data_IF_481901275598
#
_entry.id   IF_481901275598
#
_cell.length_a   1.000
_cell.length_b   1.000
_cell.length_c   1.000
_cell.angle_alpha   90.00
_cell.angle_beta   90.00
_cell.angle_gamma   90.00
#
_symmetry.space_group_name_H-M   'P 1'
#
loop_
_entity.id
_entity.type
_entity.pdbx_description
1 polymer ?
#
# COMPACT_ATOMS: atom_id res chain seq x y z
N UNK A 1 -68.30 -28.74 75.68
CA UNK A 1 -67.87 -29.67 76.93
C UNK A 1 -66.25 -30.17 76.44
N UNK A 2 -65.14 -30.17 77.31
CA UNK A 2 -63.96 -30.54 77.30
C UNK A 2 -63.82 -32.05 76.96
N UNK A 3 -62.60 -31.96 76.13
CA UNK A 3 -60.74 -32.77 76.61
C UNK A 3 -61.01 -34.19 76.37
N UNK A 4 -59.46 -34.67 75.87
CA UNK A 4 -58.71 -35.89 75.77
C UNK A 4 -58.91 -36.49 74.47
N UNK A 5 -57.43 -36.43 73.59
CA UNK A 5 -56.38 -36.68 74.48
C UNK A 5 -55.54 -38.17 73.72
N UNK A 6 -54.94 -37.96 72.87
CA UNK A 6 -53.64 -39.06 72.62
C UNK A 6 -52.38 -38.49 71.76
N UNK A 7 -51.28 -38.09 72.10
CA UNK A 7 -49.75 -38.13 72.20
C UNK A 7 -49.53 -39.36 70.62
N UNK A 8 -48.97 -38.41 70.03
CA UNK A 8 -47.67 -38.88 69.31
C UNK A 8 -47.15 -39.79 68.22
N UNK A 9 -46.66 -39.79 67.19
CA UNK A 9 -45.82 -40.62 66.87
C UNK A 9 -44.79 -40.06 66.41
N UNK A 10 -43.32 -40.04 66.69
CA UNK A 10 -41.97 -39.64 66.44
C UNK A 10 -41.77 -39.72 65.04
N UNK A 11 -41.09 -38.13 64.59
CA UNK A 11 -40.46 -38.05 63.65
C UNK A 11 -39.66 -38.36 62.64
N UNK A 12 -40.14 -38.86 61.21
CA UNK A 12 -38.92 -39.27 59.89
C UNK A 12 -37.96 -38.20 60.11
N UNK A 13 -36.49 -38.37 60.02
CA UNK A 13 -35.55 -37.68 59.67
C UNK A 13 -35.09 -37.01 58.44
N UNK A 14 -35.43 -36.11 58.09
CA UNK A 14 -35.37 -35.52 56.38
C UNK A 14 -34.63 -35.88 55.77
N UNK A 15 -34.81 -35.89 54.30
CA UNK A 15 -34.75 -36.11 53.37
C UNK A 15 -33.02 -35.64 52.66
N UNK A 16 -32.24 -35.90 52.75
CA UNK A 16 -30.76 -35.35 52.15
C UNK A 16 -31.83 -34.05 50.84
N UNK A 17 -31.21 -33.16 51.09
CA UNK A 17 -31.56 -31.70 49.87
C UNK A 17 -31.35 -32.72 48.62
N UNK A 18 -31.51 -32.14 47.77
CA UNK A 18 -31.55 -32.77 46.05
C UNK A 18 -30.43 -31.26 45.73
N UNK A 19 -29.16 -32.29 44.67
CA UNK A 19 -28.31 -31.76 44.30
C UNK A 19 -28.23 -30.53 43.60
N UNK A 20 -27.88 -29.43 43.72
CA UNK A 20 -28.19 -28.59 42.55
C UNK A 20 -27.99 -28.52 41.10
N UNK A 21 -29.43 -27.77 40.85
CA UNK A 21 -28.91 -27.24 39.11
C UNK A 21 -28.24 -27.37 38.70
N UNK A 22 -26.82 -27.92 37.57
CA UNK A 22 -26.08 -27.67 36.99
C UNK A 22 -26.40 -25.85 36.33
N UNK A 23 -25.41 -25.10 36.27
CA UNK A 23 -26.02 -23.80 35.32
C UNK A 23 -25.99 -23.99 34.17
N UNK A 24 -26.76 -23.30 33.40
CA UNK A 24 -27.48 -23.37 31.90
C UNK A 24 -26.15 -22.56 31.00
N UNK A 25 -25.61 -23.27 30.11
CA UNK A 25 -23.99 -23.72 29.53
C UNK A 25 -24.58 -21.94 28.58
N UNK A 26 -23.79 -21.28 28.55
CA UNK A 26 -23.86 -20.01 28.03
C UNK A 26 -23.95 -19.98 26.66
N UNK A 27 -24.84 -19.17 26.22
CA UNK A 27 -25.12 -18.72 24.81
C UNK A 27 -23.77 -18.63 23.68
N UNK A 28 -24.00 -19.42 22.80
CA UNK A 28 -22.36 -19.48 21.91
C UNK A 28 -22.71 -18.20 21.36
N UNK A 29 -21.42 -17.43 21.31
CA UNK A 29 -21.31 -16.29 20.91
C UNK A 29 -21.61 -16.06 19.32
N UNK A 30 -22.02 -14.72 19.38
CA UNK A 30 -22.38 -14.30 17.70
C UNK A 30 -20.96 -14.50 16.58
N UNK A 31 -20.96 -15.04 15.88
CA UNK A 31 -20.21 -15.23 15.06
C UNK A 31 -19.59 -13.80 14.28
N UNK A 32 -18.28 -13.43 14.48
CA UNK A 32 -17.60 -12.19 14.29
C UNK A 32 -18.18 -11.90 12.84
N UNK A 33 -18.86 -10.31 12.63
CA UNK A 33 -18.57 -9.75 11.24
C UNK A 33 -17.96 -10.43 10.02
N UNK A 34 -18.08 -11.05 9.17
CA UNK A 34 -17.46 -11.03 7.89
C UNK A 34 -16.07 -9.97 7.42
N UNK A 35 -15.03 -10.17 7.51
CA UNK A 35 -14.42 -8.76 7.53
C UNK A 35 -14.38 -8.46 6.12
N UNK A 36 -14.52 -6.82 5.66
CA UNK A 36 -14.43 -6.19 4.62
C UNK A 36 -13.45 -7.09 3.50
N UNK A 37 -14.24 -7.77 2.66
CA UNK A 37 -13.12 -8.51 1.48
C UNK A 37 -12.45 -7.35 0.99
N UNK A 38 -11.05 -7.37 0.85
CA UNK A 38 -10.01 -6.80 0.39
C UNK A 38 -10.86 -6.29 -1.31
N UNK A 39 -10.51 -5.50 -1.00
CA UNK A 39 -10.48 -4.37 -3.12
C UNK A 39 -10.26 -5.18 -3.71
N UNK A 40 -10.75 -6.26 -4.06
CA UNK A 40 -10.19 -7.30 -5.21
C UNK A 40 -10.03 -6.33 -6.42
N UNK A 41 -8.72 -6.49 -6.69
CA UNK A 41 -7.93 -5.21 -7.70
C UNK A 41 -8.74 -5.24 -8.84
N UNK A 42 -9.35 -4.46 -9.72
CA UNK A 42 -10.50 -4.73 -10.64
C UNK A 42 -9.90 -5.79 -12.11
N UNK A 43 -10.41 -6.79 -11.39
CA UNK A 43 -9.90 -7.76 -12.13
C UNK A 43 -10.71 -7.13 -13.71
N UNK A 44 -9.79 -6.63 -14.69
CA UNK A 44 -10.08 -5.86 -15.88
C UNK A 44 -10.92 -6.62 -16.78
N UNK A 45 -12.01 -6.29 -16.77
CA UNK A 45 -13.56 -6.59 -17.07
C UNK A 45 -13.10 -8.02 -18.21
N UNK A 46 -12.80 -8.89 -18.34
CA UNK A 46 -12.35 -9.70 -19.69
C UNK A 46 -13.55 -8.91 -20.52
N UNK A 47 -12.54 -8.04 -21.57
CA UNK A 47 -13.29 -7.34 -22.56
C UNK A 47 -14.05 -8.24 -23.11
N UNK A 48 -15.59 -7.99 -23.12
CA UNK A 48 -16.64 -9.12 -23.84
C UNK A 48 -16.18 -8.81 -25.14
N UNK A 49 -16.93 -9.83 -25.71
CA UNK A 49 -17.07 -10.06 -27.26
C UNK A 49 -17.77 -8.81 -28.03
N UNK A 50 -16.90 -8.01 -28.94
CA UNK A 50 -17.05 -6.37 -29.09
C UNK A 50 -17.34 -5.80 -28.07
N UNK A 51 -16.86 -5.25 -26.83
CA UNK A 51 -17.37 -4.22 -25.65
C UNK A 51 -18.52 -4.71 -25.01
N UNK A 52 -19.13 -5.91 -25.23
CA UNK A 52 -20.38 -6.80 -24.36
C UNK A 52 -19.56 -7.32 -23.26
N UNK A 53 -20.24 -7.28 -22.36
CA UNK A 53 -20.26 -8.20 -21.08
C UNK A 53 -20.03 -9.68 -21.60
N UNK A 54 -19.07 -10.86 -21.00
CA UNK A 54 -19.17 -11.95 -21.38
C UNK A 54 -20.69 -13.01 -20.75
N UNK A 55 -21.49 -13.72 -21.62
CA UNK A 55 -22.17 -14.30 -20.82
C UNK A 55 -22.71 -15.53 -21.81
N UNK A 56 -22.99 -16.21 -21.49
CA UNK A 56 -23.29 -17.81 -21.94
C UNK A 56 -24.54 -17.61 -23.69
N UNK A 57 -25.05 -16.81 -23.21
CA UNK A 57 -26.18 -15.66 -24.28
C UNK A 57 -25.39 -15.46 -25.24
N UNK A 58 -24.33 -14.44 -25.14
CA UNK A 58 -23.52 -14.30 -26.35
C UNK A 58 -22.90 -14.98 -26.98
N UNK A 59 -22.36 -15.68 -26.44
CA UNK A 59 -21.39 -16.88 -26.63
C UNK A 59 -22.49 -17.91 -27.68
N UNK A 60 -23.44 -18.21 -27.87
CA UNK A 60 -24.29 -18.83 -28.22
C UNK A 60 -24.70 -18.12 -29.57
N UNK A 61 -25.52 -17.01 -29.13
CA UNK A 61 -25.26 -16.24 -30.55
C UNK A 61 -24.57 -15.78 -31.59
N UNK A 62 -23.13 -15.53 -30.99
CA UNK A 62 -21.90 -15.74 -31.89
C UNK A 62 -21.62 -16.71 -32.52
N UNK A 63 -21.97 -17.51 -32.17
CA UNK A 63 -21.81 -19.36 -32.40
C UNK A 63 -23.20 -19.59 -33.77
N UNK A 64 -24.77 -19.25 -33.29
CA UNK A 64 -25.31 -19.32 -34.15
C UNK A 64 -25.45 -18.25 -35.25
N UNK A 65 -25.11 -17.20 -35.38
CA UNK A 65 -24.84 -15.86 -35.84
C UNK A 65 -23.65 -16.79 -37.30
N UNK A 66 -22.74 -17.20 -36.49
CA UNK A 66 -21.57 -17.65 -37.55
C UNK A 66 -21.73 -19.08 -38.06
N UNK A 67 -22.60 -19.38 -37.83
CA UNK A 67 -23.05 -20.73 -38.46
C UNK A 67 -24.21 -20.65 -39.73
N UNK A 68 -24.97 -19.48 -39.63
CA UNK A 68 -26.02 -18.99 -40.32
C UNK A 68 -25.32 -18.16 -41.37
N UNK A 69 -24.20 -17.09 -40.70
CA UNK A 69 -23.69 -16.52 -42.27
C UNK A 69 -21.91 -17.37 -42.73
N UNK A 70 -21.48 -18.23 -42.51
CA UNK A 70 -20.73 -18.43 -42.90
C UNK A 70 -20.27 -19.77 -44.08
N UNK A 71 -19.67 -19.41 -44.83
CA UNK A 71 -19.80 -20.22 -46.28
C UNK A 71 -18.86 -21.58 -45.75
N UNK A 72 -18.85 -22.79 -46.96
CA UNK A 72 -17.41 -23.64 -46.11
C UNK A 72 -16.34 -22.74 -45.93
N UNK A 73 -15.53 -23.56 -45.22
CA UNK A 73 -14.45 -23.05 -44.58
C UNK A 73 -13.72 -24.45 -44.52
N UNK A 74 -12.52 -24.21 -45.54
CA UNK A 74 -11.29 -25.91 -45.57
C UNK A 74 -10.31 -26.20 -44.29
N UNK A 75 -10.40 -24.88 -43.64
CA UNK A 75 -9.15 -25.05 -42.36
C UNK A 75 -8.24 -24.12 -42.86
N UNK A 76 -8.46 -23.12 -44.18
CA UNK A 76 -7.24 -22.58 -44.61
C UNK A 76 -7.22 -20.93 -43.87
N UNK A 77 -6.08 -20.53 -43.76
CA UNK A 77 -5.25 -19.47 -43.62
C UNK A 77 -6.09 -18.50 -44.32
N UNK A 78 -6.86 -17.27 -44.21
CA UNK A 78 -7.25 -16.42 -45.32
C UNK A 78 -7.30 -15.27 -45.02
N UNK A 79 -6.27 -14.85 -44.07
CA UNK A 79 -5.15 -13.20 -43.69
C UNK A 79 -4.20 -13.77 -43.29
N UNK A 80 -3.24 -12.91 -43.47
CA UNK A 80 -2.24 -12.43 -42.49
C UNK A 80 -2.30 -11.49 -41.81
N UNK A 81 -1.70 -12.06 -40.51
CA UNK A 81 -2.21 -11.37 -39.14
C UNK A 81 -0.91 -10.22 -39.19
N UNK A 82 -1.94 -9.03 -38.76
CA UNK A 82 -1.30 -7.47 -38.83
C UNK A 82 -0.63 -7.13 -37.65
N UNK A 83 -0.85 -8.05 -36.19
CA UNK A 83 -0.88 -7.46 -35.31
C UNK A 83 0.49 -8.63 -34.36
N UNK A 84 1.15 -9.22 -35.38
CA UNK A 84 2.35 -9.78 -35.21
C UNK A 84 3.62 -9.21 -35.47
N UNK A 85 5.10 -9.50 -35.13
CA UNK A 85 5.92 -9.50 -35.38
C UNK A 85 6.64 -7.73 -35.13
N UNK A 86 5.73 -7.41 -34.28
CA UNK A 86 5.91 -5.42 -34.22
C UNK A 86 7.14 -5.57 -32.69
N UNK A 87 7.63 -4.03 -33.29
CA UNK A 87 8.23 -3.99 -31.83
C UNK A 87 7.71 -4.08 -30.18
N UNK A 88 8.12 -4.17 -29.11
CA UNK A 88 8.46 -4.01 -27.82
C UNK A 88 6.78 -2.87 -27.34
N UNK A 89 7.28 -2.13 -28.06
CA UNK A 89 6.16 -0.73 -27.31
C UNK A 89 4.81 -1.03 -28.13
N UNK A 90 5.08 -1.06 -29.48
CA UNK A 90 3.39 -0.99 -30.31
C UNK A 90 2.71 -2.68 -29.54
N UNK A 91 3.98 -3.95 -29.17
CA UNK A 91 3.09 -4.74 -28.31
C UNK A 91 2.67 -4.47 -26.96
N UNK A 92 2.93 -3.69 -26.15
CA UNK A 92 3.20 -3.20 -24.66
C UNK A 92 1.71 -2.35 -25.18
N UNK A 93 1.41 -1.45 -25.54
CA UNK A 93 0.61 -0.35 -25.99
C UNK A 93 -1.10 -1.46 -26.17
N UNK A 94 -0.92 -2.51 -27.14
CA UNK A 94 -2.26 -3.50 -27.92
C UNK A 94 -2.11 -4.01 -26.43
N UNK A 95 -1.45 -4.55 -25.22
CA UNK A 95 -1.94 -5.88 -24.27
C UNK A 95 -2.98 -5.30 -23.88
N UNK A 96 -3.88 -6.22 -23.30
CA UNK A 96 -4.87 -6.15 -22.52
C UNK A 96 -4.07 -5.52 -20.79
N UNK A 97 -5.28 -4.93 -20.07
CA UNK A 97 -4.60 -4.09 -18.70
C UNK A 97 -4.13 -5.48 -18.07
N UNK A 98 -4.75 -6.36 -17.98
CA UNK A 98 -4.22 -6.94 -16.80
C UNK A 98 -2.27 -7.71 -17.37
N UNK A 99 -2.68 -8.23 -18.56
CA UNK A 99 -1.32 -8.79 -18.91
C UNK A 99 -0.08 -7.68 -18.85
N UNK A 100 -0.62 -6.11 -19.23
CA UNK A 100 0.24 -5.14 -19.11
C UNK A 100 0.94 -4.90 -18.22
N UNK A 101 -0.15 -4.66 -16.55
CA UNK A 101 0.14 -4.57 -15.38
C UNK A 101 1.18 -5.65 -15.33
N UNK A 102 0.96 -6.55 -15.13
CA UNK A 102 2.04 -7.91 -14.47
C UNK A 102 3.56 -7.95 -15.64
N UNK A 103 3.23 -7.17 -17.23
CA UNK A 103 4.86 -7.13 -17.57
C UNK A 103 5.48 -5.86 -17.13
N UNK A 104 4.70 -4.79 -16.57
CA UNK A 104 5.39 -3.87 -15.74
C UNK A 104 6.04 -3.97 -14.51
N UNK A 105 5.68 -4.60 -13.56
CA UNK A 105 5.08 -5.08 -12.00
C UNK A 105 6.44 -6.36 -12.31
N UNK A 106 6.65 -7.19 -12.67
CA UNK A 106 7.40 -7.74 -13.18
C UNK A 106 8.33 -7.65 -13.42
N UNK A 107 8.77 -5.85 -14.26
CA UNK A 107 10.34 -5.49 -14.93
C UNK A 107 10.53 -4.40 -13.73
N UNK A 108 9.58 -3.97 -12.99
CA UNK A 108 10.03 -2.80 -12.27
C UNK A 108 10.41 -4.03 -10.61
N UNK A 109 9.74 -4.71 -10.25
CA UNK A 109 10.28 -6.10 -8.92
C UNK A 109 11.80 -6.16 -9.66
N UNK A 110 12.25 -6.53 -11.17
CA UNK A 110 13.43 -6.91 -11.41
C UNK A 110 14.71 -6.28 -11.25
N UNK A 111 13.93 -4.62 -10.97
CA UNK A 111 15.21 -3.39 -10.58
C UNK A 111 15.54 -3.50 -9.28
N UNK A 112 14.18 -3.01 -8.45
CA UNK A 112 14.45 -3.68 -6.86
C UNK A 112 14.09 -4.78 -6.42
N UNK A 113 15.21 -4.93 -5.03
CA UNK A 113 15.16 -6.15 -4.18
C UNK A 113 14.90 -5.75 -2.79
N UNK A 114 14.83 -6.51 -1.73
CA UNK A 114 14.64 -6.23 -0.27
C UNK A 114 15.65 -7.60 0.34
N UNK A 115 16.21 -6.71 1.32
CA UNK A 115 17.07 -7.64 1.92
C UNK A 115 17.26 -7.67 3.39
N UNK A 116 17.03 -8.75 4.54
CA UNK A 116 16.41 -8.25 6.09
C UNK A 116 17.55 -9.20 6.61
N UNK A 117 18.07 -8.69 7.84
CA UNK A 117 19.26 -9.36 8.52
C UNK A 117 19.61 -10.94 8.80
N UNK A 118 17.99 -11.43 9.42
CA UNK A 118 18.05 -12.94 9.52
C UNK A 118 16.33 -13.12 9.26
N UNK A 119 15.94 -14.91 9.28
CA UNK A 119 14.51 -15.49 9.25
C UNK A 119 14.20 -15.56 10.41
N UNK A 120 15.34 -15.85 11.90
CA UNK A 120 14.69 -16.52 12.78
C UNK A 120 14.53 -15.54 14.31
N UNK A 121 14.30 -14.65 13.95
CA UNK A 121 13.93 -13.36 14.15
C UNK A 121 13.46 -12.24 13.97
N UNK A 122 12.50 -11.17 14.68
CA UNK A 122 12.45 -9.77 13.48
C UNK A 122 13.61 -8.86 13.81
N UNK A 123 13.66 -8.68 12.07
CA UNK A 123 14.82 -7.82 11.90
C UNK A 123 15.62 -6.82 12.53
N UNK A 124 16.04 -6.06 13.15
CA UNK A 124 16.85 -5.02 13.50
C UNK A 124 16.30 -3.69 12.22
N UNK A 125 17.48 -4.43 10.74
CA UNK A 125 17.83 -3.48 9.54
C UNK A 125 16.86 -4.25 8.46
N UNK A 126 16.45 -3.45 7.96
CA UNK A 126 16.07 -4.19 6.81
C UNK A 126 16.80 -3.26 5.57
N UNK A 127 16.80 -3.62 4.30
CA UNK A 127 17.21 -2.86 2.70
C UNK A 127 16.60 -2.86 1.81
N UNK A 128 16.43 -1.98 1.05
CA UNK A 128 16.27 -1.60 -0.45
C UNK A 128 17.07 -1.93 -1.24
N UNK A 129 17.44 -2.46 -2.19
CA UNK A 129 18.45 -2.79 -3.41
C UNK A 129 18.16 -1.90 -4.67
N UNK A 130 18.84 -1.40 -5.33
CA UNK A 130 18.68 -1.01 -6.68
C UNK A 130 19.82 -1.79 -7.50
N UNK A 131 19.36 -2.63 -8.37
CA UNK A 131 20.60 -3.66 -9.09
C UNK A 131 21.00 -4.04 -7.78
N UNK A 132 22.52 -4.37 -7.65
CA UNK A 132 23.33 -4.49 -6.54
C UNK A 132 23.86 -3.40 -5.46
N UNK A 133 23.23 -2.66 -5.40
CA UNK A 133 23.70 -1.87 -4.49
C UNK A 133 22.41 -1.09 -3.68
N UNK A 134 23.06 -0.65 -2.27
CA UNK A 134 21.70 -0.77 -1.05
C UNK A 134 21.66 0.78 -1.58
N UNK A 135 19.95 1.08 -1.71
CA UNK A 135 19.70 2.20 -1.78
C UNK A 135 19.36 2.53 -1.09
N UNK A 136 18.59 1.86 0.38
CA UNK A 136 18.25 2.65 1.51
C UNK A 136 18.49 1.25 2.60
N UNK A 137 18.74 2.01 3.71
CA UNK A 137 19.18 1.23 5.03
C UNK A 137 18.20 1.76 6.22
N UNK A 138 16.95 0.87 6.71
CA UNK A 138 16.20 1.55 7.74
C UNK A 138 16.37 0.75 8.69
N UNK A 139 16.69 1.31 9.79
CA UNK A 139 16.70 0.12 11.30
C UNK A 139 15.51 0.86 12.14
N UNK A 140 14.89 -0.72 12.44
CA UNK A 140 13.43 -0.12 12.98
C UNK A 140 13.43 0.06 14.63
N UNK A 141 12.61 1.12 15.50
CA UNK A 141 12.34 1.26 16.83
C UNK A 141 12.16 0.46 17.29
N UNK A 142 12.47 -0.05 18.55
CA UNK A 142 11.81 -0.85 19.60
C UNK A 142 10.57 -0.46 20.18
N UNK A 143 9.65 -1.16 20.58
CA UNK A 143 7.99 -1.03 21.08
C UNK A 143 8.11 0.04 22.24
N UNK A 144 9.48 -1.06 23.01
CA UNK A 144 9.33 0.27 24.47
C UNK A 144 10.02 1.50 23.88
N UNK A 145 10.61 2.09 23.48
CA UNK A 145 11.07 3.16 22.76
C UNK A 145 9.36 4.27 22.07
N UNK A 146 8.84 3.38 21.21
CA UNK A 146 7.97 3.79 20.39
C UNK A 146 6.99 4.25 21.78
N UNK A 147 6.42 3.34 22.87
CA UNK A 147 5.22 4.08 23.53
C UNK A 147 5.79 4.84 24.89
N UNK A 148 7.13 4.85 24.97
CA UNK A 148 7.35 6.06 25.45
C UNK A 148 7.53 7.35 24.85
N UNK A 149 7.60 7.17 23.58
CA UNK A 149 8.17 8.96 22.76
C UNK A 149 7.44 8.93 21.66
N UNK A 150 6.12 8.18 21.05
CA UNK A 150 4.93 8.15 20.13
C UNK A 150 3.78 8.28 20.45
N UNK A 151 2.96 7.69 21.37
CA UNK A 151 1.53 7.69 21.51
C UNK A 151 0.84 9.12 21.55
N UNK A 152 1.35 10.03 22.21
CA UNK A 152 1.36 11.18 22.50
C UNK A 152 1.08 12.20 21.40
N UNK A 153 1.66 11.68 20.06
CA UNK A 153 1.33 12.43 19.13
C UNK A 153 -0.06 11.89 18.55
N UNK A 154 -0.67 10.00 18.56
CA UNK A 154 -1.68 10.14 18.53
C UNK A 154 -2.76 10.67 19.28
N UNK A 155 -2.47 10.82 20.60
CA UNK A 155 -3.23 11.27 21.18
C UNK A 155 -3.75 12.60 20.98
N UNK A 156 -2.75 13.68 20.48
CA UNK A 156 -3.29 15.31 20.02
C UNK A 156 -3.79 14.91 18.64
N UNK A 157 -3.45 13.98 17.36
CA UNK A 157 -3.68 13.90 16.40
C UNK A 157 -4.94 13.72 16.39
N UNK A 158 -5.39 12.59 17.42
CA UNK A 158 -7.08 11.97 17.64
C UNK A 158 -8.25 13.11 17.46
N UNK A 159 -8.33 14.41 17.76
CA UNK A 159 -9.21 15.03 17.87
C UNK A 159 -8.94 15.86 16.35
N UNK A 160 -8.61 16.22 15.16
CA UNK A 160 -8.90 15.88 14.19
C UNK A 160 -9.70 14.85 13.27
N UNK A 161 -9.69 13.93 13.97
CA UNK A 161 -10.79 12.41 13.23
C UNK A 161 -12.04 12.93 12.35
N UNK A 162 -12.94 14.14 13.37
CA UNK A 162 -13.71 14.07 12.76
C UNK A 162 -13.57 14.78 11.30
N UNK A 163 -12.59 15.68 10.90
CA UNK A 163 -12.63 16.52 10.23
C UNK A 163 -11.86 15.94 9.35
N UNK A 164 -10.87 14.64 9.12
CA UNK A 164 -9.89 13.93 8.26
C UNK A 164 -10.69 12.71 7.90
N UNK A 165 -12.21 12.20 8.65
CA UNK A 165 -12.72 11.22 8.43
C UNK A 165 -12.79 10.64 6.98
N UNK A 166 -13.24 11.77 5.75
CA UNK A 166 -13.85 11.44 4.45
C UNK A 166 -12.38 11.23 3.78
N UNK A 167 -11.21 12.05 3.99
CA UNK A 167 -9.94 12.12 3.41
C UNK A 167 -9.75 10.05 3.78
N UNK A 168 -9.35 9.83 4.96
CA UNK A 168 -8.68 9.12 5.75
C UNK A 168 -9.66 7.64 5.51
N UNK A 169 -10.82 7.53 5.31
CA UNK A 169 -11.85 6.77 4.15
C UNK A 169 -11.33 6.11 3.01
N UNK A 170 -11.26 6.94 2.31
CA UNK A 170 -10.75 7.42 0.64
C UNK A 170 -9.19 6.86 0.52
N UNK A 171 -8.69 7.31 1.30
CA UNK A 171 -7.08 6.98 0.97
C UNK A 171 -6.72 5.64 1.77
N UNK A 172 -7.95 4.75 2.22
CA UNK A 172 -7.56 3.21 2.02
C UNK A 172 -7.56 2.62 1.18
N UNK A 173 -8.00 2.95 0.07
CA UNK A 173 -8.07 2.28 -0.94
C UNK A 173 -7.96 2.89 -2.64
N UNK A 174 -7.62 4.37 -2.31
CA UNK A 174 -7.75 5.25 -3.39
C UNK A 174 -6.84 6.58 -2.99
N UNK A 175 -5.58 6.36 -2.82
CA UNK A 175 -4.34 7.75 -2.66
C UNK A 175 -4.13 8.29 -3.77
N UNK A 176 -4.27 8.07 -4.96
CA UNK A 176 -3.76 8.34 -6.37
C UNK A 176 -5.13 9.54 -7.04
N UNK A 177 -5.94 9.54 -6.42
CA UNK A 177 -7.12 10.65 -6.91
C UNK A 177 -6.72 11.85 -5.76
N UNK A 178 -6.22 11.79 -5.02
CA UNK A 178 -5.95 13.11 -3.92
C UNK A 178 -4.44 13.70 -5.06
N UNK A 179 -3.87 13.59 -5.67
CA UNK A 179 -3.12 13.96 -6.41
C UNK A 179 -3.71 14.36 -7.37
N UNK A 180 -4.79 13.94 -8.41
CA UNK A 180 -5.85 14.66 -9.48
C UNK A 180 -5.80 16.31 -8.76
N UNK A 181 -5.77 16.15 -7.78
CA UNK A 181 -5.96 17.78 -7.62
C UNK A 181 -5.46 19.24 -7.69
N UNK A 182 -3.78 18.33 -8.27
CA UNK A 182 -3.15 19.09 -8.34
C UNK A 182 -2.40 19.01 -9.68
N UNK A 183 -2.81 18.35 -10.15
CA UNK A 183 -2.51 18.33 -11.72
C UNK A 183 -3.99 17.58 -12.85
N UNK A 184 -3.68 17.75 -13.86
CA UNK A 184 -4.71 16.97 -14.98
C UNK A 184 -4.38 15.81 -15.29
N UNK A 185 -5.00 14.68 -13.91
CA UNK A 185 -4.90 13.21 -14.49
C UNK A 185 -6.14 12.49 -14.86
N UNK A 186 -5.82 12.35 -16.16
CA UNK A 186 -7.35 11.71 -16.98
C UNK A 186 -6.62 10.03 -17.67
N UNK A 187 -7.27 9.33 -17.73
CA UNK A 187 -6.98 8.03 -17.70
C UNK A 187 -6.93 7.96 -19.45
N UNK A 188 -8.21 8.88 -20.34
CA UNK A 188 -7.70 9.45 -21.67
C UNK A 188 -6.87 10.47 -22.21
N UNK A 189 -6.62 11.68 -21.07
CA UNK A 189 -5.74 12.52 -21.63
C UNK A 189 -4.02 12.18 -21.27
N UNK A 190 -3.99 11.74 -19.67
CA UNK A 190 -2.58 11.59 -19.15
C UNK A 190 -2.17 9.91 -18.79
N UNK A 191 -3.03 9.54 -19.46
CA UNK A 191 -2.58 7.65 -19.56
C UNK A 191 -1.27 7.10 -19.10
N UNK A 192 -0.47 7.42 -19.68
CA UNK A 192 1.14 7.12 -19.73
C UNK A 192 1.30 7.12 -18.24
N UNK A 193 1.32 8.60 -17.91
CA UNK A 193 1.12 9.23 -15.81
C UNK A 193 0.59 8.36 -15.16
N UNK A 194 -0.31 7.89 -15.46
CA UNK A 194 -1.43 6.98 -14.65
C UNK A 194 -0.95 5.27 -14.65
N UNK A 195 -0.94 5.45 -15.81
CA UNK A 195 -0.24 3.63 -15.77
C UNK A 195 0.94 3.30 -14.77
N UNK A 196 2.08 4.63 -15.21
CA UNK A 196 3.52 4.54 -14.05
C UNK A 196 2.76 5.20 -12.93
N UNK A 197 1.91 5.83 -12.18
CA UNK A 197 2.07 5.97 -11.16
C UNK A 197 1.26 5.18 -10.43
N UNK A 198 0.15 4.24 -11.20
CA UNK A 198 0.08 2.93 -10.65
C UNK A 198 0.78 1.58 -10.01
N UNK A 199 1.84 1.94 -11.20
CA UNK A 199 3.04 0.57 -11.09
C UNK A 199 4.19 0.88 -9.74
N UNK A 200 4.12 2.31 -9.52
CA UNK A 200 4.59 2.75 -8.54
C UNK A 200 4.09 2.53 -7.56
N UNK A 201 3.24 2.72 -7.00
CA UNK A 201 2.24 2.06 -5.83
C UNK A 201 2.52 0.54 -5.42
N UNK A 202 2.20 0.27 -6.86
CA UNK A 202 2.65 -1.62 -6.64
C UNK A 202 3.51 -1.72 -6.33
N UNK A 203 4.61 -0.91 -6.74
CA UNK A 203 6.17 -1.20 -6.45
C UNK A 203 6.66 -1.33 -5.23
N UNK A 204 6.13 0.02 -4.49
CA UNK A 204 6.24 0.34 -3.06
C UNK A 204 5.59 -0.98 -2.36
N UNK A 205 4.22 -1.39 -2.67
CA UNK A 205 3.82 -2.43 -1.89
C UNK A 205 4.54 -3.59 -1.88
N UNK A 206 4.86 -3.99 -2.98
CA UNK A 206 5.82 -5.41 -3.30
C UNK A 206 7.45 -5.33 -2.70
N UNK A 207 7.56 -4.10 -1.74
CA UNK A 207 8.92 -4.08 -1.39
C UNK A 207 8.80 -3.89 -0.03
N UNK A 208 7.84 -2.60 0.57
CA UNK A 208 7.01 -2.28 2.02
C UNK A 208 6.88 -3.76 2.50
N UNK A 209 5.86 -4.64 1.98
CA UNK A 209 5.38 -5.54 2.79
C UNK A 209 6.22 -6.52 3.23
N UNK A 210 7.67 -7.07 2.05
CA UNK A 210 8.78 -8.15 2.98
C UNK A 210 9.45 -7.49 4.21
N UNK A 211 9.48 -5.78 4.04
CA UNK A 211 10.26 -5.09 5.51
C UNK A 211 9.47 -5.34 6.41
N UNK A 212 8.32 -4.97 6.27
CA UNK A 212 7.01 -5.01 7.66
C UNK A 212 6.63 -6.06 8.21
N UNK A 213 6.86 -7.52 7.28
CA UNK A 213 7.17 -9.01 7.33
C UNK A 213 8.59 -8.79 8.18
N UNK A 214 9.76 -8.56 7.79
CA UNK A 214 10.79 -8.50 8.38
C UNK A 214 10.99 -8.07 9.95
N UNK A 215 10.51 -6.76 9.94
CA UNK A 215 10.72 -5.79 11.11
C UNK A 215 9.55 -6.36 12.40
N UNK A 216 8.39 -6.53 11.85
CA UNK A 216 7.12 -7.43 13.01
C UNK A 216 7.07 -5.98 13.91
N UNK A 217 7.12 -4.71 13.62
CA UNK A 217 6.87 -3.69 14.77
C UNK A 217 4.77 -3.43 14.87
N UNK A 218 5.11 -3.49 16.20
CA UNK A 218 3.56 -3.31 16.98
C UNK A 218 2.63 -2.57 16.52
N UNK A 219 1.31 -2.83 16.49
CA UNK A 219 0.76 -1.28 15.99
C UNK A 219 0.54 -0.61 17.72
N UNK A 220 0.07 1.01 16.98
CA UNK A 220 -0.29 1.56 18.12
C UNK A 220 -1.25 1.16 19.21
N UNK A 221 -2.37 0.73 18.63
CA UNK A 221 -3.32 -0.03 19.27
C UNK A 221 -2.79 -1.14 20.29
N UNK A 222 -1.81 -1.69 19.52
CA UNK A 222 -1.84 -3.07 20.71
C UNK A 222 -1.17 -2.84 21.90
N UNK A 223 -0.21 -1.13 21.95
CA UNK A 223 0.34 -0.63 23.15
C UNK A 223 -0.95 -0.01 24.41
N UNK A 224 -1.77 0.69 23.39
CA UNK A 224 -2.81 1.04 24.68
C UNK A 224 -4.26 1.05 23.93
N UNK A 225 -5.21 0.74 24.74
CA UNK A 225 -6.51 0.71 24.05
C UNK A 225 -7.36 1.82 23.87
N UNK A 226 -6.66 3.36 24.63
CA UNK A 226 -7.10 4.63 24.52
C UNK A 226 -6.73 5.53 23.08
N UNK A 227 -5.82 4.36 22.24
CA UNK A 227 -5.47 5.10 21.13
C UNK A 227 -7.03 5.20 20.05
N UNK A 228 -7.99 4.27 20.32
CA UNK A 228 -8.99 3.59 19.57
C UNK A 228 -9.06 4.15 17.95
N UNK A 229 -8.13 3.24 17.13
CA UNK A 229 -8.06 3.41 15.82
C UNK A 229 -9.68 3.43 15.21
N UNK A 230 -9.67 4.85 14.35
CA UNK A 230 -10.73 4.62 13.56
C UNK A 230 -11.13 3.79 11.86
N UNK A 231 -10.01 3.62 12.05
CA UNK A 231 -10.53 2.53 9.95
C UNK A 231 -9.51 1.06 11.29
N UNK A 232 -10.30 -0.05 10.20
CA UNK A 232 -9.75 -1.46 10.68
C UNK A 232 -7.84 -1.33 10.45
N UNK A 233 -7.43 -1.64 11.53
CA UNK A 233 -6.19 -1.81 11.91
C UNK A 233 -5.84 -3.12 10.92
N UNK A 234 -5.00 -2.98 9.77
CA UNK A 234 -4.44 -3.66 9.06
C UNK A 234 -3.53 -4.72 9.65
N UNK A 235 -3.45 -6.54 9.39
CA UNK A 235 -3.22 -7.05 9.71
C UNK A 235 -1.47 -7.31 9.76
N UNK A 236 -0.63 -6.54 9.39
CA UNK A 236 0.97 -6.57 9.44
C UNK A 236 1.35 -5.44 10.14
N UNK A 237 2.76 -5.45 10.01
CA UNK A 237 3.85 -4.34 10.84
C UNK A 237 3.23 -2.96 11.09
N UNK A 238 3.19 -1.94 12.02
CA UNK A 238 3.11 -0.88 11.85
C UNK A 238 4.53 0.13 10.68
N UNK A 239 5.53 -0.31 11.17
CA UNK A 239 6.83 -0.11 10.20
C UNK A 239 7.35 -0.65 9.27
N UNK A 240 7.36 0.50 8.09
CA UNK A 240 7.62 1.73 7.88
C UNK A 240 6.15 1.89 7.47
N UNK A 241 5.31 3.48 7.29
CA UNK A 241 4.05 3.25 6.75
C UNK A 241 3.74 2.98 5.51
N UNK A 242 2.75 2.65 5.39
CA UNK A 242 2.57 1.97 3.60
C UNK A 242 2.25 3.26 2.43
N UNK A 243 1.43 3.75 2.98
CA UNK A 243 0.91 4.61 2.80
C UNK A 243 1.76 5.87 2.74
N UNK A 244 2.54 6.38 3.75
CA UNK A 244 4.02 7.49 3.29
C UNK A 244 4.87 6.86 2.10
N UNK A 245 5.42 5.72 2.17
CA UNK A 245 5.79 5.45 0.81
C UNK A 245 5.48 5.26 -0.45
N UNK A 246 4.32 4.61 -0.43
CA UNK A 246 3.42 4.79 -1.68
C UNK A 246 3.16 6.32 -2.46
N UNK A 247 2.57 7.11 -1.35
CA UNK A 247 2.29 8.68 -1.52
C UNK A 247 3.80 9.58 -1.87
N UNK A 248 4.35 9.46 -1.33
CA UNK A 248 6.02 9.95 -1.45
C UNK A 248 6.91 9.64 -2.74
N UNK A 249 6.64 8.53 -2.89
CA UNK A 249 7.28 8.00 -4.15
C UNK A 249 6.54 8.32 -5.61
N UNK A 250 5.31 8.50 -5.35
CA UNK A 250 4.09 9.25 -6.39
C UNK A 250 4.00 10.40 -6.44
N UNK A 251 4.83 11.05 -5.49
CA UNK A 251 4.78 12.54 -5.46
C UNK A 251 5.82 12.92 -6.40
N UNK A 252 7.39 12.19 -5.81
CA UNK A 252 8.60 11.98 -6.40
C UNK A 252 8.81 11.84 -7.77
N UNK A 253 7.80 10.65 -8.46
CA UNK A 253 7.49 10.97 -9.55
C UNK A 253 6.87 12.03 -10.15
N UNK A 254 5.45 12.42 -9.76
CA UNK A 254 4.53 13.60 -10.43
C UNK A 254 5.67 14.71 -10.14
N UNK A 255 6.16 14.65 -9.04
CA UNK A 255 7.09 15.99 -9.32
C UNK A 255 7.62 16.10 -10.67
N UNK A 256 8.61 14.86 -10.91
CA UNK A 256 9.11 14.87 -12.26
C UNK A 256 8.73 15.21 -13.46
N UNK A 257 7.64 14.85 -13.32
CA UNK A 257 6.84 15.07 -14.84
C UNK A 257 5.81 16.25 -15.03
N UNK A 258 5.41 17.21 -13.65
CA UNK A 258 4.82 18.07 -13.66
C UNK A 258 5.62 19.60 -13.56
N UNK A 259 6.52 19.86 -13.18
CA UNK A 259 7.57 20.44 -12.96
C UNK A 259 8.87 20.45 -13.88
N UNK A 260 8.65 21.87 -13.97
CA UNK A 260 10.16 22.00 -15.14
C UNK A 260 11.31 22.21 -14.73
N UNK A 261 11.35 22.25 -13.18
CA UNK A 261 13.02 22.80 -12.66
C UNK A 261 13.82 21.52 -12.60
N UNK A 262 14.88 21.93 -12.67
CA UNK A 262 15.82 20.68 -12.02
C UNK A 262 15.54 19.62 -11.32
N UNK A 263 14.88 18.49 -11.45
CA UNK A 263 14.99 17.17 -10.70
C UNK A 263 16.15 16.83 -9.08
N UNK A 264 15.19 17.36 -8.01
CA UNK A 264 15.78 17.30 -6.45
C UNK A 264 14.65 17.37 -5.84
N UNK A 265 14.25 15.54 -5.67
CA UNK A 265 13.22 15.42 -4.56
C UNK A 265 13.58 16.38 -2.84
N UNK A 266 14.62 16.20 -2.38
CA UNK A 266 15.11 16.73 -1.43
C UNK A 266 14.57 18.43 -1.82
N UNK A 267 14.73 19.16 -2.10
CA UNK A 267 14.47 20.64 -3.09
C UNK A 267 12.57 20.43 -2.59
N UNK A 268 12.18 19.81 -3.51
CA UNK A 268 10.66 19.90 -3.64
C UNK A 268 10.45 19.46 -2.41
N UNK A 269 10.59 18.61 -1.13
CA UNK A 269 10.13 18.73 0.27
C UNK A 269 10.33 19.63 1.00
N UNK A 270 11.67 20.70 0.76
CA UNK A 270 11.80 21.76 1.45
C UNK A 270 11.02 22.55 1.06
N UNK A 271 10.84 23.10 -0.21
CA UNK A 271 9.70 24.18 -0.95
C UNK A 271 8.44 23.64 -1.00
N UNK A 272 8.34 22.21 -0.19
CA UNK A 272 6.75 22.01 0.12
C UNK A 272 5.52 22.18 -1.47
N UNK A 273 6.65 21.74 -2.41
CA UNK A 273 5.07 21.31 -3.88
C UNK A 273 3.92 20.96 -2.87
N UNK A 274 2.89 21.10 -3.79
CA UNK A 274 1.57 20.21 -3.13
C UNK A 274 1.59 19.22 -3.71
N UNK A 275 2.36 18.77 -4.69
CA UNK A 275 2.19 17.05 -4.40
C UNK A 275 3.04 16.75 -3.20
N UNK A 276 3.93 17.65 -2.88
CA UNK A 276 4.50 16.49 -1.32
C UNK A 276 3.80 16.81 -0.33
N UNK A 277 3.05 18.33 -0.09
CA UNK A 277 1.96 18.60 0.38
C UNK A 277 0.93 17.50 0.74
N UNK A 278 0.56 16.90 -0.34
CA UNK A 278 -0.12 15.79 -0.56
C UNK A 278 -0.39 14.62 0.23
N UNK A 279 1.31 14.14 -0.19
CA UNK A 279 2.09 13.10 0.11
C UNK A 279 2.09 13.09 1.85
N UNK A 280 2.67 14.45 2.56
CA UNK A 280 2.41 14.90 3.92
C UNK A 280 1.40 14.39 4.47
N UNK A 281 0.13 14.85 3.74
CA UNK A 281 -1.31 14.78 4.47
C UNK A 281 -1.92 13.35 4.35
N UNK A 282 -1.34 12.74 3.37
CA UNK A 282 -1.86 11.18 3.62
C UNK A 282 -1.10 10.45 4.55
N UNK A 283 0.70 10.68 4.72
CA UNK A 283 1.21 10.26 5.98
C UNK A 283 0.87 10.32 7.10
N UNK A 284 0.45 11.44 7.81
CA UNK A 284 -0.25 12.42 8.66
C UNK A 284 -1.71 11.97 9.00
N UNK A 285 -2.85 11.51 7.76
CA UNK A 285 -3.51 11.00 8.33
C UNK A 285 -3.75 9.62 8.71
N UNK A 286 -1.88 8.64 8.56
CA UNK A 286 -2.18 7.30 9.13
C UNK A 286 -2.23 7.77 11.03
N UNK A 287 -1.75 8.76 11.14
CA UNK A 287 -1.45 8.96 12.58
C UNK A 287 -2.73 9.58 13.51
N UNK A 288 -3.26 10.30 12.67
CA UNK A 288 -4.84 10.48 12.76
C UNK A 288 -6.18 9.30 12.87
N UNK A 289 -5.65 7.99 12.24
CA UNK A 289 -6.12 7.42 12.23
C UNK A 289 -6.02 6.30 13.01
N UNK A 290 -4.97 6.86 13.79
CA UNK A 290 -4.76 5.70 15.28
C UNK A 290 -3.90 4.44 14.94
N UNK A 291 -3.08 4.49 13.53
CA UNK A 291 -2.85 2.87 12.86
C UNK A 291 -1.42 3.42 12.66
N UNK A 292 -0.57 4.16 12.41
CA UNK A 292 0.73 4.57 12.57
C UNK A 292 1.36 5.59 13.28
N UNK A 293 2.79 5.43 13.83
CA UNK A 293 3.41 6.33 14.61
C UNK A 293 4.14 7.63 13.65
N UNK A 294 4.49 8.36 14.10
CA UNK A 294 4.78 9.68 13.09
C UNK A 294 6.19 9.07 12.60
N UNK A 295 7.26 8.12 13.09
CA UNK A 295 8.48 7.57 13.04
C UNK A 295 8.22 6.93 11.57
N UNK A 296 7.03 5.73 11.75
CA UNK A 296 6.92 5.25 10.84
C UNK A 296 6.45 5.78 9.35
N UNK A 297 6.08 7.03 9.18
CA UNK A 297 5.54 7.97 8.16
C UNK A 297 7.10 8.30 7.84
N UNK A 298 7.91 8.76 8.64
CA UNK A 298 9.36 9.59 8.31
C UNK A 298 10.09 8.63 7.78
N UNK A 299 9.76 6.99 8.19
CA UNK A 299 10.99 5.88 7.38
C UNK A 299 9.87 5.57 6.27
N UNK A 300 8.48 5.80 6.42
CA UNK A 300 7.87 5.21 4.85
C UNK A 300 8.34 6.52 4.10
N UNK A 301 8.02 7.70 4.31
CA UNK A 301 8.87 8.78 3.64
C UNK A 301 10.01 9.05 2.91
N UNK A 302 11.41 8.24 3.53
CA UNK A 302 12.44 8.14 3.18
C UNK A 302 12.77 6.94 1.93
N UNK A 303 11.72 5.85 2.78
CA UNK A 303 12.01 5.22 1.64
C UNK A 303 11.00 5.21 -0.27
N UNK A 304 9.85 5.79 0.08
CA UNK A 304 9.38 6.40 -0.95
C UNK A 304 9.52 7.43 -1.76
N UNK A 305 10.30 8.50 -1.12
CA UNK A 305 11.42 9.47 -1.99
C UNK A 305 12.62 8.70 -2.57
N UNK A 306 13.07 7.84 -1.92
CA UNK A 306 14.33 7.20 -2.24
C UNK A 306 14.26 6.16 -3.64
N UNK A 307 12.76 5.49 -3.25
CA UNK A 307 12.84 4.51 -4.78
C UNK A 307 11.83 5.45 -5.81
N UNK A 308 11.55 6.73 -5.64
CA UNK A 308 10.94 7.42 -6.72
C UNK A 308 11.77 8.32 -7.08
N UNK A 309 12.92 8.41 -6.73
CA UNK A 309 14.17 9.23 -7.11
C UNK A 309 14.86 8.24 -8.09
N UNK A 310 15.61 7.14 -7.39
CA UNK A 310 16.48 6.21 -8.26
C UNK A 310 15.10 5.45 -9.53
N UNK A 311 14.07 5.56 -9.49
CA UNK A 311 13.52 4.90 -10.43
C UNK A 311 13.26 5.71 -11.78
N UNK A 312 13.07 7.31 -10.89
CA UNK A 312 13.36 8.89 -12.37
C UNK A 312 14.08 8.72 -12.53
N UNK A 313 15.30 8.81 -12.41
CA UNK A 313 17.50 8.89 -12.66
C UNK A 313 17.26 7.57 -13.27
N UNK A 314 16.59 6.53 -13.34
CA UNK A 314 16.84 5.23 -14.19
C UNK A 314 16.08 5.37 -15.50
N UNK A 315 15.18 5.71 -15.49
CA UNK A 315 14.05 6.17 -16.31
C UNK A 315 14.94 7.29 -17.49
N UNK A 316 15.47 8.32 -16.89
CA UNK A 316 15.74 9.33 -17.28
C UNK A 316 17.67 9.09 -17.80
N UNK A 317 17.53 8.43 -17.75
CA UNK A 317 19.56 7.56 -17.67
C UNK A 317 20.45 7.88 -17.06
N UNK A 318 19.85 8.49 -16.08
CA UNK A 318 21.06 8.79 -15.26
C UNK A 318 21.84 7.59 -14.47
N UNK A 319 23.06 7.80 -13.71
CA UNK A 319 23.85 6.66 -13.81
C UNK A 319 24.70 6.80 -12.19
N UNK A 320 23.58 7.91 -11.12
CA UNK A 320 23.44 8.05 -9.65
C UNK A 320 22.24 8.00 -9.30
N UNK A 321 21.97 8.17 -7.94
CA UNK A 321 21.13 8.74 -7.49
C UNK A 321 21.65 8.65 -5.92
N UNK A 322 20.37 9.16 -5.21
CA UNK A 322 20.87 9.25 -3.51
C UNK A 322 20.50 8.01 -2.70
N UNK A 323 21.10 7.18 -2.04
CA UNK A 323 20.80 6.71 -1.35
C UNK A 323 20.45 7.28 -0.20
N UNK A 324 19.63 7.02 1.33
CA UNK A 324 18.94 7.36 2.10
C UNK A 324 19.18 5.95 3.44
N UNK A 325 19.44 6.20 4.26
CA UNK A 325 19.47 5.56 5.73
C UNK A 325 18.89 6.23 7.12
N UNK A 326 17.78 5.48 7.20
CA UNK A 326 17.24 6.27 8.28
C UNK A 326 17.08 5.11 9.67
N UNK A 327 17.32 6.11 10.74
CA UNK A 327 17.24 5.28 12.23
C UNK A 327 16.27 5.41 12.77
N UNK A 328 15.15 4.65 12.83
CA UNK A 328 14.16 5.28 13.65
C UNK A 328 14.29 5.03 15.37
N UNK A 329 15.29 4.31 15.38
CA UNK A 329 15.42 3.65 17.15
C UNK A 329 15.56 4.96 18.15
N UNK A 330 15.69 6.18 17.20
CA UNK A 330 16.24 7.58 18.01
C UNK A 330 15.37 8.49 17.61
N UNK A 331 14.56 8.35 16.90
CA UNK A 331 13.53 9.53 16.59
C UNK A 331 12.17 9.28 17.07
N UNK A 332 12.46 10.66 18.12
CA UNK A 332 11.20 11.24 18.80
C UNK A 332 10.27 12.48 18.33
N UNK A 333 10.82 12.28 17.20
CA UNK A 333 9.92 13.81 16.66
C UNK A 333 8.56 13.20 16.18
N UNK A 334 7.59 14.52 15.97
CA UNK A 334 6.27 14.44 14.94
C UNK A 334 6.54 14.63 13.40
N UNK A 335 5.79 14.05 12.47
CA UNK A 335 5.88 14.30 11.24
C UNK A 335 5.20 15.21 9.95
N UNK A 336 5.81 15.83 9.63
CA UNK A 336 5.29 16.49 8.84
C UNK A 336 6.43 17.36 7.63
N UNK A 337 6.68 18.50 6.54
CA UNK A 337 7.15 18.41 5.66
C UNK A 337 8.74 19.33 5.90
N UNK A 338 8.80 20.08 7.15
CA UNK A 338 9.53 20.67 7.76
C UNK A 338 10.72 19.83 8.50
N UNK A 339 9.99 19.19 9.36
CA UNK A 339 10.72 18.20 9.60
C UNK A 339 11.50 17.11 9.00
N UNK A 340 10.74 16.45 8.24
CA UNK A 340 11.02 15.53 6.86
C UNK A 340 12.62 16.51 6.28
N UNK A 341 12.10 17.57 5.58
CA UNK A 341 13.13 18.98 5.08
C UNK A 341 14.63 18.40 5.73
N UNK A 342 14.26 19.11 7.48
CA UNK A 342 15.32 18.88 7.79
C UNK A 342 15.97 17.60 8.10
N UNK A 343 15.45 16.37 8.11
CA UNK A 343 15.95 15.04 8.64
C UNK A 343 16.89 14.94 7.59
N UNK A 344 16.33 15.62 6.18
CA UNK A 344 16.81 14.88 4.72
C UNK A 344 18.26 16.05 4.27
N UNK A 345 18.73 16.99 5.34
CA UNK A 345 19.67 17.92 5.53
C UNK A 345 20.75 17.58 5.60
N UNK A 346 22.16 17.95 5.53
CA UNK A 346 23.60 17.27 6.09
C UNK A 346 23.56 17.61 7.20
N UNK A 347 23.54 16.36 8.18
CA UNK A 347 23.47 16.05 9.57
C UNK A 347 21.90 16.06 10.23
N UNK A 348 21.10 15.58 9.61
CA UNK A 348 20.01 15.37 9.61
C UNK A 348 20.11 14.18 10.11
N UNK A 349 18.20 13.70 10.35
CA UNK A 349 18.06 12.00 10.83
C UNK A 349 18.58 11.16 9.87
N UNK A 350 18.60 11.56 8.28
CA UNK A 350 18.60 10.52 7.48
C UNK A 350 19.80 11.00 6.84
N UNK A 351 20.70 10.29 6.49
CA UNK A 351 22.09 10.11 6.09
C UNK A 351 21.96 9.36 4.09
N UNK A 352 22.70 10.48 3.70
CA UNK A 352 22.45 10.40 2.26
C UNK A 352 23.75 10.06 1.67
N UNK A 353 23.84 9.33 0.76
CA UNK A 353 25.05 8.72 -0.02
C UNK A 353 25.21 8.48 -1.82
N UNK A 354 25.98 9.01 -2.46
CA UNK A 354 25.59 8.68 -4.25
C UNK A 354 25.89 6.58 -4.03
N UNK A 355 24.60 6.46 -5.28
CA UNK A 355 24.33 5.19 -5.55
C UNK A 355 24.75 4.97 -6.97
N UNK A 356 25.27 4.02 -7.31
CA UNK A 356 25.64 4.10 -8.89
C UNK A 356 23.91 3.35 -9.28
N UNK A 357 23.64 3.89 -10.52
CA UNK A 357 22.70 3.23 -10.85
C UNK A 357 23.33 2.90 -12.71
N UNK A 358 22.72 1.78 -12.86
CA UNK A 358 22.88 1.06 -14.29
C UNK A 358 21.53 1.18 -14.96
N UNK A 359 21.51 2.09 -16.35
CA UNK A 359 20.27 2.63 -16.56
C UNK A 359 20.01 0.91 -17.70
N UNK A 360 21.31 0.26 -18.18
CA UNK A 360 20.77 -0.76 -18.81
C UNK A 360 19.63 -1.59 -18.44
N UNK A 361 19.39 -1.78 -17.61
CA UNK A 361 18.61 -2.68 -16.47
C UNK A 361 16.86 -1.99 -17.10
N UNK A 362 16.85 -1.36 -17.80
CA UNK A 362 15.69 -0.79 -18.44
C UNK A 362 16.02 -1.20 -19.82
N UNK A 363 14.35 -1.75 -19.83
CA UNK A 363 14.06 -2.62 -20.94
C UNK A 363 13.46 -0.92 -22.14
N UNK A 364 14.08 -1.23 -23.26
CA UNK A 364 13.90 -0.10 -24.31
C UNK A 364 12.40 0.49 -24.54
N UNK A 365 11.19 -0.86 -23.98
CA UNK A 365 9.54 0.04 -24.07
C UNK A 365 9.42 0.67 -23.07
N UNK A 366 10.17 0.60 -21.80
CA UNK A 366 9.61 1.43 -20.39
C UNK A 366 10.38 2.79 -20.72
N UNK A 367 11.42 2.50 -21.27
CA UNK A 367 11.65 4.11 -21.95
C UNK A 367 10.97 5.00 -22.72
N UNK A 368 10.34 4.02 -23.40
CA UNK A 368 9.20 4.81 -24.28
C UNK A 368 7.99 5.36 -23.37
N UNK A 369 7.68 3.75 -22.80
CA UNK A 369 6.58 4.31 -21.63
C UNK A 369 6.55 5.80 -21.25
N UNK A 370 8.20 5.83 -20.42
CA UNK A 370 8.55 7.14 -19.79
C UNK A 370 8.61 8.45 -20.61
N UNK A 371 9.19 8.41 -22.32
CA UNK A 371 8.99 9.25 -22.75
C UNK A 371 7.55 9.93 -23.26
N UNK A 372 6.79 8.88 -23.34
CA UNK A 372 5.24 9.33 -24.02
C UNK A 372 4.55 9.96 -22.65
N UNK A 373 4.97 9.34 -21.29
CA UNK A 373 4.42 10.03 -19.88
C UNK A 373 4.75 11.55 -19.83
N UNK A 374 6.32 11.62 -20.26
CA UNK A 374 7.01 13.27 -20.07
C UNK A 374 6.05 13.71 -21.47
N UNK A 375 5.76 13.53 -22.64
CA UNK A 375 4.62 14.37 -23.61
C UNK A 375 3.46 14.72 -22.90
N UNK A 376 3.25 13.91 -22.23
CA UNK A 376 1.88 14.51 -21.49
C UNK A 376 2.13 15.61 -20.71
N UNK A 377 2.76 16.25 -20.76
CA UNK A 377 3.32 17.56 -19.63
C UNK A 377 4.62 18.73 -20.49
#
# INVERSE_FOLDING_TARGET
MSIFGSQGSQGSQGSQGSQGSQGSQGSQGSQGSQGSQGSQGSQGSQGGTAGSAASPYVSLSLILARDGTQQYWDGSATRTPQQTGRDAWATFKSMAAGPRIAVLDRTLDSIFNVTLDTAAHPSAQGRVSVGRETLVTLTKPEDAFLAQHQLHYLRAAADLRGDRLAEISVETTDILSLFGSVGYLSADATKWTLWLANAMIRLCTSLEMPLKMGFDVARPIAMAYEVQPMIQTPGHGAWPSGHATESFAVATLLTRLMYQDTFDPKKAVQDQNALMRHAARIAANRTVAGVHFPTDSMAGATLGISIGEALVRLLDGETETTGRSFDGSGYTGDFNLTLLGEALDSGGAITGQSVALDPQCVPPWLTELWSKAKAEW
#
